data_IF_490430051238
#
_entry.id   IF_490430051238
#
_cell.length_a   1.000
_cell.length_b   1.000
_cell.length_c   1.000
_cell.angle_alpha   90.00
_cell.angle_beta   90.00
_cell.angle_gamma   90.00
#
_symmetry.space_group_name_H-M   'P 1'
#
loop_
_entity.id
_entity.type
_entity.pdbx_description
1 polymer ?
#
# COMPACT_ATOMS: atom_id res chain seq x y z
N UNK A 1 0.04 29.14 -13.03
CA UNK A 1 0.47 27.81 -13.70
C UNK A 1 -0.70 27.43 -13.53
N UNK A 2 -2.06 26.30 -14.20
CA UNK A 2 -2.47 25.68 -14.19
C UNK A 2 -1.90 24.15 -14.29
N UNK A 3 -1.81 23.14 -12.80
CA UNK A 3 -0.81 22.09 -12.90
C UNK A 3 -1.65 21.15 -13.68
N UNK A 4 -0.96 20.73 -14.58
CA UNK A 4 -0.88 19.86 -15.74
C UNK A 4 -0.87 18.45 -15.29
N UNK A 5 -1.58 17.40 -15.92
CA UNK A 5 -1.55 16.12 -15.10
C UNK A 5 0.00 15.41 -16.37
N UNK A 6 0.56 14.82 -14.94
CA UNK A 6 1.77 14.05 -15.41
C UNK A 6 1.19 13.15 -16.83
N UNK A 7 2.41 11.99 -17.34
CA UNK A 7 2.29 11.03 -18.29
C UNK A 7 1.64 9.62 -17.21
N UNK A 8 1.92 10.20 -16.10
CA UNK A 8 1.80 8.35 -15.37
C UNK A 8 0.07 8.46 -15.50
N UNK A 9 -0.48 9.90 -14.95
CA UNK A 9 -1.99 9.94 -14.94
C UNK A 9 -2.59 9.90 -16.95
N UNK A 10 -1.86 10.09 -18.04
CA UNK A 10 -2.62 9.69 -18.99
C UNK A 10 -2.64 7.74 -19.04
N UNK A 11 -1.40 7.24 -18.45
CA UNK A 11 -1.50 5.60 -18.82
C UNK A 11 -2.60 5.01 -17.59
N UNK A 12 -2.84 5.91 -16.43
CA UNK A 12 -3.92 5.02 -15.38
C UNK A 12 -4.67 5.51 -16.19
N UNK A 13 -5.19 6.22 -16.90
CA UNK A 13 -6.51 6.50 -17.56
C UNK A 13 -6.67 5.72 -18.72
N UNK A 14 -6.01 5.29 -19.43
CA UNK A 14 -6.10 4.19 -20.50
C UNK A 14 -6.17 2.99 -19.86
N UNK A 15 -5.83 2.61 -18.86
CA UNK A 15 -5.66 1.86 -17.90
C UNK A 15 -7.11 1.03 -17.47
N UNK A 16 -7.82 2.61 -17.21
CA UNK A 16 -8.84 2.49 -16.83
C UNK A 16 -9.93 2.09 -17.77
N UNK A 17 -9.97 3.03 -19.16
CA UNK A 17 -10.94 3.08 -19.83
C UNK A 17 -10.77 1.34 -20.22
N UNK A 18 -9.78 0.65 -20.44
CA UNK A 18 -9.32 -0.94 -20.84
C UNK A 18 -10.11 -1.67 -19.76
N UNK A 19 -9.96 -1.35 -18.19
CA UNK A 19 -10.82 -2.32 -17.76
C UNK A 19 -12.07 -2.16 -17.48
N UNK A 20 -12.86 -0.86 -17.99
CA UNK A 20 -14.06 -0.54 -18.03
C UNK A 20 -15.00 -1.30 -18.85
N UNK A 21 -14.00 -1.55 -19.77
CA UNK A 21 -14.59 -1.29 -21.33
C UNK A 21 -15.24 -0.40 -22.38
N UNK A 22 -14.34 0.59 -21.98
CA UNK A 22 -15.74 1.55 -22.32
C UNK A 22 -14.98 2.35 -23.96
N UNK A 23 -15.71 2.49 -25.04
CA UNK A 23 -15.44 2.71 -25.89
C UNK A 23 -14.91 4.38 -25.89
N UNK A 24 -13.88 4.26 -27.35
CA UNK A 24 -13.58 6.26 -27.50
C UNK A 24 -14.48 6.70 -27.60
N UNK A 25 -15.52 6.81 -28.28
CA UNK A 25 -16.75 7.87 -28.17
C UNK A 25 -17.21 8.23 -26.69
N UNK A 26 -17.76 6.86 -25.94
CA UNK A 26 -17.80 7.50 -24.61
C UNK A 26 -17.25 7.66 -23.58
N UNK A 27 -15.82 7.61 -23.68
CA UNK A 27 -14.68 8.33 -23.18
C UNK A 27 -14.40 9.75 -23.39
N UNK A 28 -14.81 10.19 -24.46
CA UNK A 28 -14.69 11.49 -25.14
C UNK A 28 -16.27 12.63 -24.61
N UNK A 29 -17.43 11.79 -24.84
CA UNK A 29 -18.74 12.34 -24.31
C UNK A 29 -18.33 12.44 -22.51
N UNK A 30 -17.64 11.38 -21.69
CA UNK A 30 -17.71 11.29 -20.01
C UNK A 30 -16.64 12.50 -19.85
N UNK A 31 -15.64 12.60 -20.66
CA UNK A 31 -14.70 13.52 -20.59
C UNK A 31 -15.57 14.91 -20.41
N UNK A 32 -15.95 15.08 -21.45
CA UNK A 32 -16.37 16.68 -22.35
C UNK A 32 -17.63 17.24 -20.86
N UNK A 33 -18.57 16.23 -20.65
CA UNK A 33 -19.34 15.71 -19.39
C UNK A 33 -18.84 16.22 -18.07
N UNK A 34 -18.10 15.79 -17.74
CA UNK A 34 -17.04 15.61 -16.19
C UNK A 34 -16.59 16.85 -16.18
N UNK A 35 -16.00 17.69 -17.08
CA UNK A 35 -14.48 18.62 -17.00
C UNK A 35 -14.61 19.39 -18.23
N UNK A 36 -15.46 19.24 -19.12
CA UNK A 36 -16.11 20.44 -20.02
C UNK A 36 -14.82 20.55 -21.04
N UNK A 37 -13.76 19.52 -20.38
CA UNK A 37 -12.01 19.32 -21.73
C UNK A 37 -12.84 18.56 -22.63
N UNK A 38 -12.34 18.67 -24.35
CA UNK A 38 -12.34 17.23 -25.25
C UNK A 38 -10.78 16.93 -25.08
N UNK A 39 -10.43 17.26 -24.43
CA UNK A 39 -9.01 16.41 -24.63
C UNK A 39 -8.74 16.47 -23.00
N UNK A 40 -8.00 14.95 -22.80
CA UNK A 40 -7.21 14.34 -21.92
C UNK A 40 -5.50 15.65 -21.76
N UNK A 41 -5.78 16.29 -22.44
CA UNK A 41 -4.17 16.77 -22.20
C UNK A 41 -4.00 17.85 -21.39
N UNK A 42 -5.73 18.56 -21.57
CA UNK A 42 -6.13 20.36 -20.77
C UNK A 42 -6.87 19.38 -19.38
N UNK A 43 -6.50 18.24 -18.85
CA UNK A 43 -7.03 17.90 -17.59
C UNK A 43 -5.67 18.02 -16.79
N UNK A 44 -6.86 19.03 -15.53
CA UNK A 44 -5.91 19.04 -14.16
C UNK A 44 -5.98 17.96 -13.01
N UNK A 45 -4.96 18.10 -12.16
CA UNK A 45 -5.19 16.83 -10.95
C UNK A 45 -6.28 16.77 -10.21
N UNK A 46 -7.55 17.97 -10.29
CA UNK A 46 -8.56 18.10 -9.40
C UNK A 46 -9.52 17.64 -10.89
N UNK A 47 -9.84 17.51 -11.93
CA UNK A 47 -10.28 17.28 -12.77
C UNK A 47 -10.52 15.68 -13.36
N UNK A 48 -8.87 15.44 -13.47
CA UNK A 48 -8.73 13.97 -13.32
C UNK A 48 -9.35 12.90 -11.93
N UNK A 49 -9.29 13.87 -10.44
CA UNK A 49 -9.29 12.85 -9.76
C UNK A 49 -11.34 12.64 -9.65
N UNK A 50 -11.97 13.71 -10.03
CA UNK A 50 -13.40 13.63 -10.51
C UNK A 50 -13.50 12.30 -11.66
N UNK A 51 -13.03 12.40 -12.38
CA UNK A 51 -12.82 11.23 -13.39
C UNK A 51 -12.51 9.91 -13.08
N UNK A 52 -11.42 9.77 -12.02
CA UNK A 52 -11.26 8.29 -11.77
C UNK A 52 -12.54 7.80 -10.44
N UNK A 53 -12.78 8.99 -9.87
CA UNK A 53 -14.46 8.62 -8.90
C UNK A 53 -15.17 8.28 -9.64
N UNK A 54 -15.15 8.74 -10.84
CA UNK A 54 -16.19 7.65 -11.85
C UNK A 54 -16.26 6.79 -12.35
N UNK A 55 -15.08 6.35 -12.82
CA UNK A 55 -14.46 4.90 -13.14
C UNK A 55 -14.19 4.17 -11.61
N UNK A 56 -14.05 4.25 -10.81
CA UNK A 56 -14.33 3.93 -9.43
C UNK A 56 -15.61 3.05 -9.03
N UNK A 57 -16.75 4.42 -9.33
CA UNK A 57 -18.41 3.80 -9.54
C UNK A 57 -19.06 2.95 -10.33
N UNK A 58 -17.49 2.81 -11.98
CA UNK A 58 -17.99 1.92 -12.54
C UNK A 58 -17.02 0.87 -12.50
N UNK A 59 -16.90 0.67 -11.19
CA UNK A 59 -16.02 -0.94 -11.09
C UNK A 59 -14.69 -1.21 -11.60
N UNK A 60 -13.82 0.23 -11.74
CA UNK A 60 -12.32 0.62 -12.14
C UNK A 60 -11.68 0.66 -10.59
N UNK A 61 -11.13 -0.67 -10.30
CA UNK A 61 -10.28 -0.77 -8.97
C UNK A 61 -8.76 -0.19 -9.56
N UNK A 62 -8.14 0.96 -9.18
CA UNK A 62 -7.38 1.43 -9.23
C UNK A 62 -6.02 0.85 -8.18
N UNK A 63 -5.16 0.52 -8.93
CA UNK A 63 -3.91 -0.16 -8.64
C UNK A 63 -3.35 0.28 -7.19
N UNK A 64 -3.56 1.28 -6.73
CA UNK A 64 -3.19 1.82 -5.27
C UNK A 64 -4.57 1.35 -4.42
N UNK A 65 -5.87 1.16 -4.58
CA UNK A 65 -6.57 0.72 -4.09
C UNK A 65 -6.80 -0.76 -3.83
N UNK A 66 -6.20 -1.79 -4.68
CA UNK A 66 -5.66 -3.00 -5.19
C UNK A 66 -4.67 -2.54 -3.75
N UNK A 67 -3.80 -2.23 -3.77
CA UNK A 67 -2.74 -2.12 -2.93
C UNK A 67 -2.91 -2.02 -1.54
N UNK A 68 -4.06 -1.08 -1.09
CA UNK A 68 -4.76 -0.62 0.08
C UNK A 68 -5.88 -1.46 0.71
N UNK A 69 -6.98 -2.35 -0.29
CA UNK A 69 -7.75 -3.36 0.09
C UNK A 69 -7.27 -4.30 0.72
N UNK A 70 -5.68 -4.76 0.18
CA UNK A 70 -4.73 -5.46 1.31
C UNK A 70 -4.49 -5.47 2.38
N UNK A 71 -4.41 -4.15 2.56
CA UNK A 71 -4.09 -3.23 3.92
C UNK A 71 -4.96 -3.38 5.39
N UNK A 72 -6.24 -4.28 5.13
CA UNK A 72 -6.76 -4.33 6.15
C UNK A 72 -5.68 -4.88 7.46
N UNK A 73 -5.21 -4.14 8.70
CA UNK A 73 -4.47 -5.35 9.26
C UNK A 73 -4.60 -6.40 10.07
N UNK A 74 -4.67 -7.01 9.08
CA UNK A 74 -4.67 -8.56 9.52
C UNK A 74 -3.78 -8.45 10.66
N UNK A 75 -3.91 -9.35 11.62
CA UNK A 75 -3.30 -9.85 12.72
C UNK A 75 -2.28 -9.89 12.33
N UNK A 76 -1.46 -10.06 12.95
CA UNK A 76 0.25 -10.79 12.85
C UNK A 76 -0.45 -12.28 13.09
N UNK A 77 -0.17 -13.51 12.18
CA UNK A 77 -0.59 -14.71 12.20
C UNK A 77 0.10 -15.31 13.55
N UNK A 78 -0.41 -16.04 14.32
CA UNK A 78 0.59 -17.30 14.96
C UNK A 78 2.13 -17.58 14.67
N UNK A 79 2.02 -18.31 13.67
CA UNK A 79 3.18 -18.52 12.64
C UNK A 79 4.26 -17.50 12.60
N UNK A 80 3.64 -15.96 12.75
CA UNK A 80 4.64 -14.66 12.65
C UNK A 80 4.99 -14.84 14.05
N UNK A 81 4.19 -14.75 14.89
CA UNK A 81 4.63 -14.34 16.51
C UNK A 81 5.78 -14.82 16.77
N UNK A 82 5.11 -16.49 16.73
CA UNK A 82 6.41 -17.63 16.96
C UNK A 82 8.00 -17.45 16.14
N UNK A 83 7.70 -17.36 14.98
CA UNK A 83 9.17 -16.45 14.55
C UNK A 83 9.64 -15.08 14.36
N UNK A 84 9.28 -14.45 15.06
CA UNK A 84 9.52 -13.39 15.88
C UNK A 84 10.05 -13.86 17.05
N UNK A 85 9.62 -14.33 18.24
CA UNK A 85 10.62 -15.16 19.27
C UNK A 85 11.05 -15.60 19.01
N UNK A 86 11.66 -16.70 18.16
CA UNK A 86 12.52 -17.65 18.07
C UNK A 86 13.90 -16.81 17.47
N UNK A 87 13.48 -15.86 16.42
CA UNK A 87 14.87 -15.12 16.30
C UNK A 87 15.22 -14.40 17.10
N UNK A 88 14.83 -13.91 17.84
CA UNK A 88 14.96 -13.08 19.65
C UNK A 88 15.61 -13.89 20.32
N UNK A 89 15.27 -14.90 20.46
CA UNK A 89 16.15 -16.28 21.08
C UNK A 89 17.40 -16.30 20.65
N UNK A 90 17.40 -17.00 19.51
CA UNK A 90 18.40 -16.77 18.74
C UNK A 90 19.37 -15.93 18.63
N UNK A 91 19.01 -14.70 18.59
CA UNK A 91 20.05 -13.20 18.46
C UNK A 91 20.48 -13.05 19.79
N UNK A 92 19.72 -13.77 21.41
CA UNK A 92 20.05 -13.15 22.51
C UNK A 92 20.40 -14.18 23.26
N UNK A 93 21.32 -15.47 22.90
CA UNK A 93 21.72 -16.66 23.19
C UNK A 93 20.88 -17.30 24.39
N UNK A 94 19.61 -17.23 23.91
CA UNK A 94 18.54 -17.87 24.92
C UNK A 94 18.13 -16.93 26.09
N UNK A 95 18.87 -15.57 26.25
CA UNK A 95 18.51 -14.53 27.07
C UNK A 95 17.36 -13.61 27.24
N UNK A 96 17.25 -13.93 25.93
CA UNK A 96 16.22 -12.82 25.58
C UNK A 96 14.95 -12.92 26.08
N UNK A 97 14.38 -12.20 26.79
CA UNK A 97 12.72 -12.26 27.76
C UNK A 97 12.26 -11.28 26.62
N UNK A 98 10.44 -11.86 26.22
CA UNK A 98 9.69 -10.96 25.44
C UNK A 98 9.37 -9.49 26.08
N UNK A 99 9.90 -9.22 27.08
CA UNK A 99 9.92 -7.74 27.57
C UNK A 99 11.11 -6.84 27.15
N UNK A 100 11.85 -7.63 26.37
CA UNK A 100 13.38 -6.84 25.93
C UNK A 100 13.22 -7.15 24.65
N UNK A 101 12.39 -7.94 23.92
CA UNK A 101 12.14 -8.08 22.60
C UNK A 101 11.16 -6.51 22.19
N UNK A 102 10.17 -6.26 23.42
CA UNK A 102 9.04 -5.28 22.93
C UNK A 102 9.79 -3.72 23.12
N UNK A 103 10.69 -3.93 24.15
CA UNK A 103 11.84 -2.90 24.23
C UNK A 103 12.51 -2.39 22.83
N UNK A 104 13.02 -3.39 22.95
CA UNK A 104 13.98 -3.84 20.99
C UNK A 104 12.95 -3.11 19.71
N UNK A 105 11.86 -3.56 19.89
CA UNK A 105 10.62 -3.32 18.81
C UNK A 105 10.16 -1.51 19.06
N UNK A 106 9.94 -1.05 20.28
CA UNK A 106 9.55 0.12 20.75
C UNK A 106 10.67 1.01 20.15
N UNK A 107 11.92 0.54 20.43
CA UNK A 107 13.06 1.68 20.36
C UNK A 107 13.15 1.85 18.19
N UNK A 108 12.59 1.07 18.06
CA UNK A 108 12.82 0.46 16.00
C UNK A 108 11.48 1.76 15.46
N UNK A 109 10.17 1.92 16.43
CA UNK A 109 9.24 2.10 15.70
C UNK A 109 8.50 1.10 15.37
N UNK A 110 8.70 -0.43 15.50
CA UNK A 110 7.72 -1.46 15.26
C UNK A 110 6.25 -1.60 16.22
N UNK A 111 6.05 -0.95 17.01
CA UNK A 111 4.83 -0.82 18.13
C UNK A 111 5.90 -1.82 19.33
N UNK A 112 4.04 -1.82 20.19
CA UNK A 112 4.53 -1.71 21.81
C UNK A 112 4.51 -3.61 22.42
N UNK A 113 3.78 -4.24 21.21
CA UNK A 113 3.85 -5.83 21.58
C UNK A 113 3.71 -7.04 20.47
N UNK A 114 4.28 -7.82 20.52
CA UNK A 114 4.07 -9.03 19.35
C UNK A 114 2.73 -8.54 18.59
N UNK A 115 1.67 -9.47 19.96
CA UNK A 115 0.51 -9.91 19.99
C UNK A 115 -1.05 -8.94 19.03
N UNK A 116 -0.19 -7.44 19.18
CA UNK A 116 -0.91 -6.19 18.34
C UNK A 116 -0.25 -5.93 17.60
N UNK A 117 0.75 -6.43 16.92
CA UNK A 117 1.07 -6.32 15.61
C UNK A 117 0.24 -6.43 14.31
N UNK A 118 0.69 -5.98 13.40
CA UNK A 118 -0.16 -5.85 11.96
C UNK A 118 0.98 -6.75 11.30
N UNK A 119 0.20 -8.11 10.49
CA UNK A 119 0.82 -8.88 9.70
C UNK A 119 2.04 -7.84 8.95
N UNK A 120 1.56 -7.14 8.68
CA UNK A 120 2.69 -5.98 7.62
C UNK A 120 3.82 -5.62 8.89
N UNK A 121 3.46 -5.26 9.78
CA UNK A 121 4.45 -4.80 10.58
C UNK A 121 5.23 -5.95 11.02
N UNK A 122 4.75 -7.27 11.45
CA UNK A 122 5.44 -8.66 11.57
C UNK A 122 6.38 -8.96 10.96
N UNK A 123 6.10 -8.58 9.41
CA UNK A 123 6.99 -9.40 8.38
C UNK A 123 8.41 -8.43 8.42
N UNK A 124 8.07 -7.13 8.66
CA UNK A 124 9.32 -5.95 8.81
C UNK A 124 10.06 -6.24 10.14
N UNK A 125 9.56 -6.64 10.93
CA UNK A 125 10.05 -6.91 12.58
C UNK A 125 11.05 -8.38 12.24
N UNK A 126 10.51 -9.37 11.53
CA UNK A 126 11.24 -10.54 11.22
C UNK A 126 12.22 -10.43 10.16
N UNK A 127 12.40 -9.43 9.27
CA UNK A 127 13.15 -9.37 8.55
C UNK A 127 14.52 -8.64 8.73
N UNK A 128 14.19 -7.66 9.82
CA UNK A 128 15.06 -6.86 10.83
C UNK A 128 15.71 -8.03 11.79
N UNK A 129 15.24 -8.92 12.34
CA UNK A 129 15.79 -9.48 13.13
C UNK A 129 16.61 -10.82 12.42
N UNK A 130 16.05 -11.28 11.52
CA UNK A 130 17.09 -11.96 10.27
C UNK A 130 18.13 -11.16 9.87
N UNK A 131 18.13 -10.10 9.89
CA UNK A 131 19.72 -9.42 9.33
C UNK A 131 20.66 -9.11 10.42
N UNK A 132 19.95 -9.19 11.86
CA UNK A 132 20.53 -8.77 13.19
C UNK A 132 21.33 -10.85 13.82
N UNK A 133 20.35 -11.47 13.39
CA UNK A 133 21.07 -12.86 13.50
C UNK A 133 22.41 -13.08 12.58
N UNK A 134 21.89 -12.57 11.39
CA UNK A 134 23.37 -12.70 10.30
C UNK A 134 24.23 -12.04 10.97
N UNK A 135 24.65 -11.10 11.32
CA UNK A 135 25.51 -10.48 11.14
C UNK A 135 25.58 -10.10 12.68
N UNK A 136 25.15 -10.62 13.94
CA UNK A 136 25.88 -11.31 14.93
C UNK A 136 26.64 -13.07 15.09
N UNK A 137 27.06 -13.21 14.01
CA UNK A 137 27.45 -14.61 13.61
C UNK A 137 28.67 -14.21 12.67
#
# INVERSE_FOLDING_TARGET
>A
MPDTITPKHFAIIRVAKEQVGMSEDDYRALLSRLTGQETAKALTPQTFKKLMAHFEALGFISTEAKKNASRHPLKATEAQMRKISELWAIFTDGTGTETSLRHWMEKRGYGCSVGWLDGGTARRVIGALTKMVARGR
#
